data_IF_301622027524
#
_entry.id   IF_301622027524
#
_cell.length_a   1.000
_cell.length_b   1.000
_cell.length_c   1.000
_cell.angle_alpha   90.00
_cell.angle_beta   90.00
_cell.angle_gamma   90.00
#
_symmetry.space_group_name_H-M   'P 1'
#
loop_
_entity.id
_entity.type
_entity.pdbx_description
1 polymer ?
#
# COMPACT_ATOMS: atom_id res chain seq x y z
N UNK A 1 9.66 4.61 0.86
CA UNK A 1 9.55 3.09 0.53
C UNK A 1 10.33 2.58 -0.47
N UNK A 2 11.12 4.01 -1.61
CA UNK A 2 12.16 3.32 -2.62
C UNK A 2 13.47 3.20 -1.41
N UNK A 3 13.89 4.14 -0.50
CA UNK A 3 15.02 4.32 0.36
C UNK A 3 15.25 3.02 1.07
N UNK A 4 13.65 2.33 1.33
CA UNK A 4 13.51 1.41 2.47
C UNK A 4 13.57 0.17 1.75
N UNK A 5 13.00 -0.20 0.44
CA UNK A 5 13.81 -1.06 -0.17
C UNK A 5 14.92 -1.54 -0.47
N UNK A 6 15.61 -0.12 -0.56
CA UNK A 6 16.95 -0.09 -0.81
C UNK A 6 17.53 -0.95 0.57
N UNK A 7 17.60 0.15 1.53
CA UNK A 7 17.90 -0.58 2.98
C UNK A 7 18.14 -1.91 3.31
N UNK A 8 16.77 -2.58 2.86
CA UNK A 8 16.74 -3.96 3.30
C UNK A 8 17.73 -4.49 2.13
N UNK A 9 17.49 -4.41 0.99
CA UNK A 9 18.32 -4.72 -0.04
C UNK A 9 20.09 -5.06 0.62
N UNK A 10 20.63 -3.93 1.24
CA UNK A 10 21.87 -3.05 1.76
C UNK A 10 21.63 -4.08 2.88
N UNK A 11 21.02 -4.48 3.65
CA UNK A 11 20.70 -5.58 4.98
C UNK A 11 21.33 -6.89 4.58
N UNK A 12 21.04 -7.04 3.40
CA UNK A 12 21.26 -8.65 3.20
C UNK A 12 22.34 -9.07 2.81
N UNK A 13 22.98 -7.73 1.89
CA UNK A 13 24.19 -8.00 1.67
C UNK A 13 25.38 -7.76 2.66
N UNK A 14 25.12 -6.40 3.73
CA UNK A 14 26.15 -5.90 4.36
C UNK A 14 25.35 -5.40 6.12
N UNK A 15 24.62 -6.22 6.34
CA UNK A 15 24.04 -6.16 7.84
C UNK A 15 23.16 -5.05 7.93
N UNK A 16 23.12 -4.57 9.06
CA UNK A 16 22.58 -3.60 9.63
C UNK A 16 23.77 -2.38 9.32
N UNK A 17 24.63 -2.57 9.25
CA UNK A 17 25.39 -1.35 8.62
C UNK A 17 25.18 -0.76 7.17
N UNK A 18 24.93 -1.89 6.39
CA UNK A 18 24.77 -1.79 5.63
C UNK A 18 23.00 -1.36 4.80
N UNK A 19 22.26 -1.41 5.95
CA UNK A 19 21.19 -0.78 5.99
C UNK A 19 21.08 0.74 6.25
N UNK A 20 21.73 0.82 7.37
CA UNK A 20 21.86 2.30 7.85
C UNK A 20 22.92 2.77 6.82
N UNK A 21 23.72 3.16 5.96
CA UNK A 21 24.29 3.68 4.78
C UNK A 21 23.15 3.82 3.65
N UNK A 22 22.70 2.80 3.27
CA UNK A 22 21.42 2.79 2.36
C UNK A 22 20.81 3.80 2.84
N UNK A 23 19.78 4.08 4.15
CA UNK A 23 18.74 4.86 4.83
C UNK A 23 19.33 6.22 4.45
N UNK A 24 21.13 6.77 5.00
CA UNK A 24 21.76 7.54 4.36
C UNK A 24 21.71 8.34 3.31
N UNK A 25 21.72 7.64 2.55
CA UNK A 25 21.74 7.76 0.29
C UNK A 25 21.83 6.44 0.28
N UNK A 26 20.06 6.31 0.16
CA UNK A 26 19.82 5.52 -1.01
C UNK A 26 21.05 4.71 -2.26
N UNK A 27 20.49 6.09 -3.15
CA UNK A 27 20.97 6.73 -4.50
C UNK A 27 22.21 6.07 -5.04
N UNK A 28 23.76 6.49 -3.52
CA UNK A 28 24.76 6.22 -3.79
C UNK A 28 24.55 4.98 -3.27
N UNK A 29 24.56 4.30 -2.58
CA UNK A 29 24.74 2.75 -2.12
C UNK A 29 24.07 2.18 -3.20
N UNK A 30 23.43 2.19 -4.11
CA UNK A 30 22.18 1.66 -4.80
C UNK A 30 23.62 1.61 -6.12
N UNK A 31 24.21 2.38 -6.18
CA UNK A 31 25.45 2.57 -7.40
C UNK A 31 26.58 2.28 -7.47
N UNK A 32 27.08 1.84 -5.86
CA UNK A 32 28.12 1.03 -5.50
C UNK A 32 28.02 -0.87 -5.35
N UNK A 33 26.70 -0.97 -4.93
CA UNK A 33 26.62 -1.98 -4.60
C UNK A 33 24.97 -2.89 -5.00
N UNK A 34 24.27 -2.49 -5.93
CA UNK A 34 23.52 -2.61 -6.64
C UNK A 34 23.35 -3.15 -7.89
N UNK A 35 22.48 -3.98 -8.30
CA UNK A 35 22.85 -4.78 -9.55
C UNK A 35 21.51 -3.54 -10.62
N UNK A 36 21.45 -3.37 -11.80
CA UNK A 36 20.62 -2.74 -12.86
C UNK A 36 20.52 -1.05 -12.28
N UNK A 37 19.58 -0.64 -13.04
CA UNK A 37 19.15 0.79 -12.82
C UNK A 37 18.31 0.70 -11.33
N UNK A 38 18.35 1.53 -10.60
CA UNK A 38 17.74 2.05 -9.50
C UNK A 38 15.79 2.18 -9.97
N UNK A 39 15.39 1.07 -9.37
CA UNK A 39 14.05 0.87 -9.64
C UNK A 39 13.29 -0.16 -8.77
N UNK A 40 11.86 0.27 -8.47
CA UNK A 40 11.10 -0.02 -7.84
C UNK A 40 10.88 -1.96 -8.25
N UNK A 41 10.75 -1.67 -9.34
CA UNK A 41 10.62 -3.15 -10.32
C UNK A 41 11.85 -3.75 -10.17
N UNK A 42 13.39 -3.57 -10.13
CA UNK A 42 14.56 -4.13 -9.89
C UNK A 42 14.82 -4.37 -8.06
N UNK A 43 14.26 -3.58 -7.35
CA UNK A 43 14.27 -3.95 -5.93
C UNK A 43 13.23 -5.00 -5.52
N UNK A 44 12.00 -5.06 -6.07
CA UNK A 44 11.34 -6.17 -6.40
C UNK A 44 11.57 -7.55 -6.61
N UNK A 45 12.12 -7.67 -7.66
CA UNK A 45 12.81 -8.68 -8.08
C UNK A 45 13.79 -9.46 -7.24
N UNK A 46 14.96 -8.52 -6.72
CA UNK A 46 15.80 -9.00 -5.95
C UNK A 46 15.70 -9.58 -4.54
N UNK A 47 14.47 -8.80 -4.04
CA UNK A 47 13.88 -8.83 -2.50
C UNK A 47 13.05 -10.00 -3.00
N UNK A 48 11.71 -10.08 -3.50
CA UNK A 48 11.01 -10.93 -3.59
C UNK A 48 10.48 -11.37 -4.87
N UNK A 49 11.13 -12.15 -5.52
CA UNK A 49 11.16 -12.99 -7.13
C UNK A 49 10.19 -13.90 -6.86
N UNK A 50 9.41 -14.07 -6.23
CA UNK A 50 8.01 -14.44 -6.66
C UNK A 50 6.73 -13.37 -6.23
N UNK A 51 5.77 -13.96 -6.43
CA UNK A 51 4.45 -12.77 -6.22
C UNK A 51 3.75 -13.22 -4.77
N UNK A 52 3.94 -13.85 -4.14
CA UNK A 52 3.64 -14.22 -3.04
C UNK A 52 4.26 -13.78 -2.18
N UNK A 53 5.81 -13.47 -2.33
CA UNK A 53 7.28 -12.84 -1.69
C UNK A 53 6.60 -11.27 -1.27
N UNK A 54 6.10 -10.87 -3.20
CA UNK A 54 5.70 -8.86 -3.21
C UNK A 54 5.18 -8.62 -2.23
N UNK A 55 3.91 -9.81 -2.52
CA UNK A 55 2.70 -9.35 -1.67
C UNK A 55 2.56 -9.39 0.23
N UNK A 56 3.81 -10.19 0.40
CA UNK A 56 4.18 -10.16 2.32
C UNK A 56 5.26 -9.32 2.13
N UNK A 57 5.93 -8.81 1.43
CA UNK A 57 7.48 -7.74 1.40
C UNK A 57 6.48 -5.90 1.48
N UNK A 58 5.52 -6.21 0.46
CA UNK A 58 4.35 -5.04 0.39
C UNK A 58 3.78 -4.55 1.46
N UNK A 59 2.90 -5.48 1.86
CA UNK A 59 1.85 -5.90 3.31
C UNK A 59 2.36 -5.24 4.18
N UNK A 60 3.73 -5.12 4.40
CA UNK A 60 4.46 -4.28 5.99
C UNK A 60 4.37 -3.24 5.72
N UNK A 61 4.51 -2.44 4.39
CA UNK A 61 4.44 -1.16 3.77
C UNK A 61 3.04 -0.23 4.07
N UNK A 62 1.67 -1.03 3.99
CA UNK A 62 0.54 -0.70 3.74
C UNK A 62 0.16 -1.40 5.08
N UNK A 63 0.33 -1.99 6.41
CA UNK A 63 -0.34 -2.47 6.92
C UNK A 63 0.55 -2.69 8.26
N UNK A 64 0.57 -1.49 9.07
CA UNK A 64 2.02 -1.39 9.89
C UNK A 64 1.73 -0.09 10.95
N UNK A 65 2.76 0.73 10.91
CA UNK A 65 2.93 1.66 12.00
C UNK A 65 3.98 2.41 10.93
N UNK A 66 3.65 3.93 11.29
CA UNK A 66 4.73 5.17 10.30
C UNK A 66 5.67 4.73 10.96
N UNK A 67 7.02 5.32 10.93
CA UNK A 67 8.68 5.48 11.01
C UNK A 67 8.65 6.02 12.37
N UNK A 68 7.75 6.37 13.16
CA UNK A 68 8.00 6.75 14.34
C UNK A 68 6.77 5.94 15.39
N UNK A 69 6.76 4.95 14.66
CA UNK A 69 5.39 3.57 15.63
C UNK A 69 4.37 3.77 15.91
N UNK A 70 4.08 4.95 14.88
CA UNK A 70 2.10 5.47 15.03
C UNK A 70 1.89 4.39 14.20
N UNK A 71 0.33 3.85 14.44
CA UNK A 71 -0.06 3.05 13.17
C UNK A 71 -1.09 4.03 12.46
N UNK A 72 -0.60 3.31 11.14
CA UNK A 72 -1.21 3.99 9.94
C UNK A 72 -2.61 4.39 10.08
N UNK A 73 -3.01 5.62 10.02
CA UNK A 73 -4.65 5.78 10.19
C UNK A 73 -4.91 6.68 9.05
N UNK A 74 -6.10 6.73 8.63
CA UNK A 74 -6.83 8.10 7.86
C UNK A 74 -6.58 9.35 7.28
N UNK A 75 -6.04 10.26 6.37
CA UNK A 75 -4.96 10.98 5.79
C UNK A 75 -6.29 12.16 6.44
N UNK A 76 -6.33 13.38 6.30
CA UNK A 76 -7.40 14.09 5.90
C UNK A 76 -8.20 14.81 4.57
N UNK A 77 -7.28 13.64 3.61
CA UNK A 77 -7.77 13.29 2.28
C UNK A 77 -9.08 12.42 2.48
N UNK A 78 -8.65 11.33 3.12
CA UNK A 78 -9.47 9.99 3.29
C UNK A 78 -10.59 10.36 4.02
N UNK A 79 -10.46 10.99 4.77
CA UNK A 79 -11.42 11.94 5.77
C UNK A 79 -12.74 12.59 5.08
N UNK A 80 -12.49 13.42 3.97
CA UNK A 80 -13.04 14.64 3.09
C UNK A 80 -13.75 13.62 2.17
N UNK A 81 -12.99 12.29 1.20
CA UNK A 81 -13.76 11.25 0.58
C UNK A 81 -14.79 10.61 1.25
N UNK A 82 -14.49 10.37 2.69
CA UNK A 82 -15.16 9.66 3.41
C UNK A 82 -16.84 10.48 4.22
N UNK A 83 -16.56 12.27 3.99
CA UNK A 83 -17.78 12.98 4.62
C UNK A 83 -18.24 13.09 2.91
N UNK A 84 -17.92 12.80 1.27
CA UNK A 84 -18.90 13.08 0.24
C UNK A 84 -19.41 12.00 0.20
N UNK A 85 -18.80 10.72 0.63
CA UNK A 85 -19.33 9.38 0.68
C UNK A 85 -20.73 9.75 1.41
N UNK A 86 -20.83 10.12 2.50
CA UNK A 86 -21.43 9.92 3.39
C UNK A 86 -23.27 10.68 3.54
N UNK A 87 -23.18 11.78 3.23
CA UNK A 87 -23.62 12.59 2.23
C UNK A 87 -24.74 12.35 0.81
N UNK A 88 -23.88 10.71 0.14
CA UNK A 88 -24.59 10.79 -1.03
C UNK A 88 -24.15 11.24 -2.44
N UNK A 89 -22.63 11.88 -1.94
CA UNK A 89 -21.92 12.98 -3.41
C UNK A 89 -21.48 11.87 -4.17
N UNK A 90 -20.75 10.79 -3.59
CA UNK A 90 -19.96 9.65 -4.11
C UNK A 90 -20.34 8.17 -3.67
N UNK A 91 -20.63 7.60 -4.35
CA UNK A 91 -21.12 5.88 -4.12
C UNK A 91 -19.67 4.87 -4.47
N UNK A 92 -19.24 5.19 -5.50
CA UNK A 92 -17.81 4.33 -6.01
C UNK A 92 -16.37 4.95 -5.74
N UNK A 93 -15.80 4.15 -5.24
CA UNK A 93 -14.62 4.72 -5.25
C UNK A 93 -13.37 3.44 -5.77
N UNK A 94 -12.76 4.30 -6.96
CA UNK A 94 -11.59 3.49 -7.89
C UNK A 94 -10.00 3.22 -6.86
N UNK A 95 -9.54 2.77 -6.80
CA UNK A 95 -8.22 2.79 -6.25
C UNK A 95 -7.16 1.84 -6.72
N UNK A 96 -5.77 2.22 -6.62
CA UNK A 96 -4.92 1.13 -6.73
C UNK A 96 -4.19 1.49 -5.53
N UNK A 97 -4.29 1.43 -4.46
CA UNK A 97 -4.39 1.35 -3.52
C UNK A 97 -4.74 0.04 -2.91
N UNK A 98 -3.77 -0.88 -2.22
CA UNK A 98 -3.46 -2.45 -0.91
C UNK A 98 -4.74 -1.88 0.15
N UNK A 99 -4.13 -0.36 0.93
CA UNK A 99 -4.52 -0.12 2.49
C UNK A 99 -6.04 -0.68 2.83
N UNK A 100 -6.20 -0.31 4.10
CA UNK A 100 -7.48 -0.43 3.96
C UNK A 100 -7.86 1.02 4.87
N UNK A 101 -7.19 2.21 4.70
CA UNK A 101 -7.17 3.39 4.88
C UNK A 101 -9.16 4.12 4.56
N UNK A 102 -9.15 4.08 3.27
CA UNK A 102 -9.95 4.44 2.73
C UNK A 102 -11.32 3.88 3.45
N UNK A 103 -11.53 2.42 3.69
CA UNK A 103 -12.25 1.56 4.12
C UNK A 103 -12.54 2.05 5.74
N UNK A 104 -11.66 2.20 6.01
CA UNK A 104 -11.74 2.91 7.84
C UNK A 104 -11.87 4.22 8.24
N UNK A 105 -11.69 5.06 6.74
CA UNK A 105 -12.65 6.48 7.00
C UNK A 105 -13.93 6.50 6.87
N UNK A 106 -14.04 5.25 5.92
CA UNK A 106 -15.99 5.24 5.44
C UNK A 106 -16.50 4.72 6.61
N UNK A 107 -15.80 3.87 7.67
CA UNK A 107 -16.32 3.29 8.51
C UNK A 107 -16.50 3.95 9.95
N UNK A 108 -15.38 4.84 10.02
CA UNK A 108 -15.58 6.08 10.64
C UNK A 108 -16.56 7.42 10.88
N UNK A 109 -17.10 7.38 10.01
CA UNK A 109 -18.71 8.11 9.62
C UNK A 109 -19.67 7.40 9.38
N UNK A 110 -19.76 6.01 10.02
CA UNK A 110 -20.91 5.31 9.74
C UNK A 110 -21.10 4.54 8.59
N UNK A 111 -20.12 4.37 7.56
CA UNK A 111 -20.61 4.28 6.27
C UNK A 111 -19.50 2.57 6.22
N UNK A 112 -20.70 1.57 6.00
CA UNK A 112 -20.27 0.25 5.55
C UNK A 112 -19.76 -0.07 4.22
N UNK A 113 -18.46 0.18 3.61
CA UNK A 113 -18.31 0.10 1.89
C UNK A 113 -18.28 -1.44 2.11
N UNK A 114 -18.78 -1.99 0.69
CA UNK A 114 -18.10 -3.50 0.14
C UNK A 114 -17.06 -3.27 -1.04
N UNK A 115 -15.91 -4.12 -0.52
CA UNK A 115 -14.89 -3.63 -0.89
C UNK A 115 -14.45 -5.05 -1.98
N UNK A 116 -14.49 -4.53 -2.95
CA UNK A 116 -13.99 -5.61 -4.04
C UNK A 116 -12.33 -5.34 -4.44
N UNK A 117 -11.43 -6.31 -4.46
CA UNK A 117 -10.38 -6.57 -4.36
C UNK A 117 -9.50 -7.32 -5.66
N UNK A 118 -10.53 -8.60 -5.64
CA UNK A 118 -10.37 -9.38 -6.78
C UNK A 118 -11.33 -9.58 -8.28
N UNK A 119 -11.04 -9.69 -9.41
CA UNK A 119 -12.11 -9.89 -10.31
C UNK A 119 -13.39 -10.87 -10.28
N UNK A 120 -12.56 -11.75 -9.35
CA UNK A 120 -13.83 -12.60 -9.32
C UNK A 120 -15.04 -12.52 -7.82
N UNK A 121 -14.70 -11.51 -7.13
CA UNK A 121 -15.74 -10.99 -6.66
C UNK A 121 -16.91 -9.96 -6.97
N UNK A 122 -16.02 -9.76 -8.10
CA UNK A 122 -17.40 -8.98 -9.21
C UNK A 122 -18.04 -9.32 -9.58
N UNK A 123 -18.74 -10.80 -9.87
CA UNK A 123 -20.00 -11.19 -10.06
C UNK A 123 -21.09 -11.85 -8.76
N UNK A 124 -20.63 -11.58 -7.43
CA UNK A 124 -21.14 -11.48 -6.58
C UNK A 124 -21.52 -10.64 -5.82
N UNK A 125 -21.03 -9.27 -6.05
CA UNK A 125 -21.19 -7.97 -4.98
C UNK A 125 -22.15 -7.38 -5.15
N UNK A 126 -22.44 -7.32 -4.18
CA UNK A 126 -23.88 -6.35 -4.09
C UNK A 126 -23.65 -4.95 -5.59
N UNK A 127 -24.93 -4.74 -6.13
CA UNK A 127 -25.59 -4.19 -7.22
C UNK A 127 -25.00 -2.52 -6.45
N UNK A 128 -24.22 -1.87 -7.57
CA UNK A 128 -23.89 -0.21 -7.00
C UNK A 128 -25.00 0.58 -6.90
N UNK A 129 -26.28 0.07 -6.79
CA UNK A 129 -27.42 0.75 -6.75
C UNK A 129 -27.82 0.85 -5.30
N UNK A 130 -27.16 -0.62 -4.37
CA UNK A 130 -27.87 -1.15 -3.34
C UNK A 130 -26.61 -0.98 -2.08
N UNK A 131 -25.44 -0.92 -2.56
CA UNK A 131 -24.36 -0.61 -1.15
C UNK A 131 -24.29 0.86 -1.35
N UNK A 132 -24.12 0.86 0.40
CA UNK A 132 -23.65 2.10 0.96
C UNK A 132 -22.80 3.06 0.13
N UNK A 133 -21.65 2.59 0.17
CA UNK A 133 -20.66 2.37 -0.97
C UNK A 133 -19.78 1.12 -1.15
N UNK A 134 -19.20 1.62 -2.47
CA UNK A 134 -18.12 0.23 -2.95
C UNK A 134 -16.74 0.91 -3.29
N UNK A 135 -15.79 0.61 -2.88
CA UNK A 135 -13.88 0.50 -2.74
C UNK A 135 -13.93 -0.83 -3.69
N UNK A 136 -13.62 -0.03 -4.78
CA UNK A 136 -12.36 -1.35 -6.03
C UNK A 136 -11.37 -1.08 -5.84
N UNK A 137 -10.23 -1.92 -5.33
CA UNK A 137 -8.92 -1.70 -5.78
C UNK A 137 -8.52 -2.77 -6.67
N UNK A 138 -7.80 -2.30 -8.06
CA UNK A 138 -7.71 -2.72 -8.97
C UNK A 138 -6.46 -3.73 -9.17
N UNK A 139 -5.69 -3.57 -7.85
CA UNK A 139 -4.37 -4.26 -7.74
C UNK A 139 -4.54 -5.23 -6.53
N UNK A 140 -5.49 -4.87 -5.87
CA UNK A 140 -6.42 -5.69 -5.07
C UNK A 140 -5.82 -5.19 -3.78
N UNK A 141 -5.80 -6.84 -2.61
CA UNK A 141 -5.46 -6.30 -1.31
C UNK A 141 -4.67 -6.71 -0.65
#
# INVERSE_FOLDING_TARGET
>A
MVTELVARTAALQGGDEGAAQARADAEAWWSEHGEGELGYSTLLEQLAPTAAARQGLLAEFFEGETADGDRLVPSRAHHAIARLVARGAVRVIITTNFDRLMAQALEAVGVSPQVIARPEAVNGMMPLAHASATVIKLHGD
#
